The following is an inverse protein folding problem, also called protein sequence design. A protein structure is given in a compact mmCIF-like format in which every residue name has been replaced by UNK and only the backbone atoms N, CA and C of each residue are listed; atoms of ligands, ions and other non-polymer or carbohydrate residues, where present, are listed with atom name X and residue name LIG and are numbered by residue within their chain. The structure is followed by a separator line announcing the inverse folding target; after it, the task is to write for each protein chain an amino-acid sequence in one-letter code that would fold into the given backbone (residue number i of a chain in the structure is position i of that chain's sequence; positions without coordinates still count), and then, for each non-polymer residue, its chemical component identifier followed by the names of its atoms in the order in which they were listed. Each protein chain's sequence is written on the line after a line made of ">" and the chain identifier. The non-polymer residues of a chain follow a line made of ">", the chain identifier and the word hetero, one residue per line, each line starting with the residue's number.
data_IF_646304946649
#
_entry.id   IF_646304946649
#
_cell.length_a   1.000
_cell.length_b   1.000
_cell.length_c   1.000
_cell.angle_alpha   90.00
_cell.angle_beta   90.00
_cell.angle_gamma   90.00
#
_symmetry.space_group_name_H-M   'P 1'
#
loop_
_entity.id
_entity.type
_entity.pdbx_description
1 polymer ?
#
# COMPACT_ATOMS: atom_id res chain seq x y z
N UNK A 1 12.34 -23.60 27.26
CA UNK A 1 11.95 -22.98 26.30
C UNK A 1 11.33 -24.62 25.10
N UNK A 2 12.52 -25.40 24.69
CA UNK A 2 12.56 -26.34 24.07
C UNK A 2 11.00 -27.15 24.53
N UNK A 3 10.94 -27.42 25.41
CA UNK A 3 9.25 -28.40 25.90
C UNK A 3 8.40 -27.69 25.27
N UNK A 4 8.02 -26.11 25.19
CA UNK A 4 7.11 -25.75 24.99
C UNK A 4 6.29 -25.68 23.74
N UNK A 5 7.33 -26.23 22.41
CA UNK A 5 7.18 -25.89 20.95
C UNK A 5 7.35 -28.00 20.94
N UNK A 6 7.76 -28.72 21.63
CA UNK A 6 7.27 -30.05 20.80
C UNK A 6 5.93 -30.40 21.25
N UNK A 7 4.94 -29.76 21.95
CA UNK A 7 3.35 -29.68 21.98
C UNK A 7 2.64 -28.43 21.35
N UNK A 8 3.16 -27.94 20.51
CA UNK A 8 2.17 -27.26 20.19
C UNK A 8 2.63 -27.11 18.47
N UNK A 9 1.35 -26.92 17.92
CA UNK A 9 1.68 -26.11 16.54
C UNK A 9 1.35 -24.24 16.34
N UNK A 10 2.41 -23.85 15.39
CA UNK A 10 2.10 -22.27 15.22
C UNK A 10 2.04 -22.47 13.74
N UNK A 11 1.13 -21.73 13.65
CA UNK A 11 0.35 -21.53 12.00
C UNK A 11 0.42 -20.07 11.34
N UNK A 12 0.72 -20.03 10.60
CA UNK A 12 0.96 -18.29 10.00
C UNK A 12 0.83 -18.48 8.73
N UNK A 13 -0.68 -17.41 8.50
CA UNK A 13 -0.71 -17.52 7.05
C UNK A 13 -1.61 -16.02 7.05
N UNK A 14 -2.30 -15.80 5.66
CA UNK A 14 -3.72 -14.69 5.77
C UNK A 14 -4.81 -15.25 5.25
N UNK A 15 -5.47 -14.51 5.42
CA UNK A 15 -7.15 -14.83 4.54
C UNK A 15 -7.20 -14.81 3.48
N UNK A 16 -6.40 -14.29 3.02
CA UNK A 16 -6.15 -13.67 1.00
C UNK A 16 -5.29 -12.91 1.31
N UNK A 17 -4.66 -12.24 0.04
CA UNK A 17 -3.64 -11.49 -0.75
C UNK A 17 -4.03 -10.41 -0.60
N UNK A 18 -3.48 -9.45 -0.79
CA UNK A 18 -3.63 -8.00 -0.71
C UNK A 18 -3.43 -7.23 -2.11
N UNK A 19 -4.28 -7.43 -3.00
CA UNK A 19 -4.29 -6.64 -4.15
C UNK A 19 -3.32 -7.11 -5.38
N UNK A 20 -3.08 -8.28 -5.23
CA UNK A 20 -1.87 -8.76 -6.34
C UNK A 20 -0.63 -7.76 -6.47
N UNK A 21 -0.23 -7.72 -5.16
CA UNK A 21 1.00 -6.99 -4.76
C UNK A 21 2.01 -8.09 -5.65
N UNK A 22 2.71 -7.12 -6.45
CA UNK A 22 3.84 -7.37 -7.11
C UNK A 22 5.47 -6.77 -7.08
N UNK A 23 6.42 -7.01 -6.97
CA UNK A 23 7.74 -6.52 -6.55
C UNK A 23 8.32 -6.00 -8.10
N UNK A 24 8.32 -5.02 -8.50
CA UNK A 24 8.63 -4.97 -9.96
C UNK A 24 7.55 -3.87 -10.03
N UNK A 25 8.42 -2.92 -10.68
CA UNK A 25 7.63 -2.27 -11.63
C UNK A 25 8.03 -1.33 -13.12
N UNK A 26 6.88 -1.33 -14.26
CA UNK A 26 7.73 -1.36 -15.47
C UNK A 26 8.57 0.08 -15.37
N UNK A 27 9.06 1.02 -14.54
CA UNK A 27 9.84 2.09 -14.53
C UNK A 27 11.55 1.82 -14.22
N UNK A 28 11.33 0.89 -12.87
CA UNK A 28 12.17 0.51 -12.24
C UNK A 28 13.47 -0.66 -13.08
N UNK A 29 12.73 -0.90 -14.37
CA UNK A 29 13.20 -2.70 -14.84
C UNK A 29 13.40 -3.77 -13.93
N UNK A 30 14.65 -3.94 -13.71
CA UNK A 30 14.89 -5.48 -12.50
C UNK A 30 15.56 -5.10 -11.35
N UNK A 31 14.99 -3.58 -11.13
CA UNK A 31 15.95 -3.10 -9.75
C UNK A 31 14.32 -2.93 -9.03
N UNK A 32 14.64 -2.48 -7.54
CA UNK A 32 14.19 -2.41 -6.10
C UNK A 32 14.73 -1.79 -5.47
N UNK A 33 13.82 -0.95 -4.98
CA UNK A 33 14.09 0.56 -3.83
C UNK A 33 13.46 0.04 -3.13
N UNK A 34 13.57 -0.92 -2.09
CA UNK A 34 12.40 -0.72 -1.20
C UNK A 34 12.82 -0.19 0.42
N UNK A 35 13.97 0.03 0.16
CA UNK A 35 14.00 0.92 1.00
C UNK A 35 12.88 2.71 1.44
N UNK A 36 12.89 2.74 0.16
CA UNK A 36 12.14 4.21 -0.14
C UNK A 36 10.89 4.09 0.43
N UNK A 37 10.09 2.95 1.24
CA UNK A 37 8.93 2.53 2.36
C UNK A 37 9.35 3.01 3.52
N UNK A 38 10.50 3.05 4.27
CA UNK A 38 11.24 3.22 5.46
C UNK A 38 10.73 4.89 5.46
N UNK A 39 10.41 5.66 4.73
CA UNK A 39 10.18 7.25 4.55
C UNK A 39 8.75 7.18 4.36
N UNK A 40 7.32 6.17 4.71
CA UNK A 40 6.76 6.09 4.87
C UNK A 40 6.08 6.11 6.19
N UNK A 41 5.78 7.46 6.90
CA UNK A 41 5.18 7.14 8.24
C UNK A 41 3.88 6.33 9.04
N UNK A 42 3.39 6.24 8.22
CA UNK A 42 1.73 6.55 8.51
C UNK A 42 0.93 5.66 7.54
N UNK A 43 -0.10 5.32 7.31
CA UNK A 43 -1.22 4.82 6.64
C UNK A 43 -2.23 5.58 5.56
N UNK A 44 -2.60 5.63 4.78
CA UNK A 44 -3.38 6.12 3.54
C UNK A 44 -4.28 6.94 4.57
N UNK A 45 -5.27 5.99 5.18
CA UNK A 45 -6.21 6.39 6.24
C UNK A 45 -6.05 7.09 7.41
N UNK A 46 -4.81 7.37 8.02
CA UNK A 46 -4.21 7.70 9.06
C UNK A 46 -3.58 9.07 8.64
N UNK A 47 -3.48 9.22 7.38
CA UNK A 47 -3.12 10.57 6.23
C UNK A 47 -4.46 11.35 6.29
N UNK A 48 -5.27 10.60 5.65
CA UNK A 48 -6.65 10.81 5.73
C UNK A 48 -7.12 11.75 6.74
N UNK A 49 -7.69 10.54 7.81
CA UNK A 49 -7.99 11.85 9.02
C UNK A 49 -7.11 12.47 9.90
N UNK A 50 -5.81 12.57 9.76
CA UNK A 50 -4.78 13.68 10.03
C UNK A 50 -4.86 15.05 9.17
N UNK A 51 -4.92 15.07 7.67
CA UNK A 51 -4.75 15.57 6.79
C UNK A 51 -5.64 16.28 5.71
N UNK A 52 -5.96 15.36 5.24
CA UNK A 52 -6.79 15.72 4.19
C UNK A 52 -8.59 16.00 4.49
N UNK A 53 -8.80 16.07 5.73
CA UNK A 53 -10.25 16.56 5.93
C UNK A 53 -9.64 18.35 6.47
N UNK A 54 -8.58 18.23 6.91
CA UNK A 54 -8.02 20.01 7.08
C UNK A 54 -7.66 20.56 5.61
N UNK A 55 -7.25 20.21 4.57
CA UNK A 55 -7.29 20.33 3.12
C UNK A 55 -8.42 20.84 2.57
N UNK A 56 -9.54 19.91 2.43
CA UNK A 56 -10.60 20.25 2.16
C UNK A 56 -11.77 20.95 3.14
N UNK A 57 -11.58 21.25 3.81
CA UNK A 57 -12.25 22.36 5.15
C UNK A 57 -11.36 23.77 4.56
N UNK A 58 -10.22 23.75 4.55
CA UNK A 58 -9.12 24.60 4.75
C UNK A 58 -9.22 25.15 2.87
N UNK A 59 -9.44 24.35 1.69
CA UNK A 59 -8.94 24.60 0.39
C UNK A 59 -7.45 24.76 0.63
N UNK A 60 -6.83 24.10 1.80
CA UNK A 60 -5.02 24.09 1.44
C UNK A 60 -4.48 24.28 0.25
N UNK A 61 -3.61 25.27 0.21
CA UNK A 61 -2.91 25.11 -1.61
C UNK A 61 -2.46 23.92 -1.65
N UNK A 62 -1.88 23.20 -2.55
CA UNK A 62 -1.16 22.13 -3.10
C UNK A 62 0.00 21.93 -2.34
N UNK A 63 0.73 23.18 -2.39
CA UNK A 63 2.42 22.80 -1.77
C UNK A 63 2.17 22.95 -0.81
N UNK A 64 1.45 23.69 0.25
CA UNK A 64 1.82 23.53 1.35
C UNK A 64 0.99 21.91 1.91
N UNK A 65 -0.01 21.22 1.23
CA UNK A 65 -0.40 19.79 1.10
C UNK A 65 0.66 19.31 0.83
N UNK A 66 1.53 19.49 -0.19
CA UNK A 66 3.03 18.44 -0.44
C UNK A 66 3.90 18.36 0.19
N UNK A 67 3.83 19.61 1.52
CA UNK A 67 4.81 19.74 2.79
C UNK A 67 4.71 19.18 3.42
N UNK A 68 3.53 18.33 3.98
CA UNK A 68 3.09 17.04 4.93
C UNK A 68 2.92 15.85 3.95
N UNK A 69 3.18 15.71 2.69
CA UNK A 69 3.39 14.76 2.24
C UNK A 69 4.83 14.36 1.98
N UNK A 70 5.53 15.39 1.90
CA UNK A 70 7.04 15.00 2.04
C UNK A 70 7.87 14.85 3.65
N UNK A 71 7.24 15.11 4.39
CA UNK A 71 7.69 14.88 5.84
C UNK A 71 7.02 13.33 6.31
N UNK A 72 5.75 12.97 6.09
CA UNK A 72 5.40 11.46 5.98
C UNK A 72 5.52 10.59 4.68
N UNK A 73 5.95 11.04 3.93
CA UNK A 73 6.32 9.57 3.00
C UNK A 73 7.20 9.94 2.24
N UNK A 74 8.32 11.18 2.28
CA UNK A 74 9.37 11.70 1.72
C UNK A 74 9.04 11.78 0.14
N UNK A 75 8.18 12.38 -0.29
CA UNK A 75 8.28 12.55 -1.51
C UNK A 75 8.34 14.28 -1.84
N UNK A 76 9.33 14.92 -2.81
CA UNK A 76 10.05 15.77 -2.60
C UNK A 76 9.43 16.58 -3.60
N UNK A 77 9.05 17.66 -3.89
CA UNK A 77 9.11 18.50 -5.30
C UNK A 77 10.17 18.70 -5.52
N UNK A 78 10.71 19.26 -7.30
CA UNK A 78 11.46 19.90 -7.94
C UNK A 78 11.96 21.08 -7.13
N UNK A 79 10.79 21.77 -6.51
CA UNK A 79 10.74 23.15 -6.49
C UNK A 79 11.66 23.34 -4.85
N UNK A 80 11.63 22.10 -3.92
CA UNK A 80 11.96 21.88 -2.84
C UNK A 80 14.05 22.67 -2.25
N UNK A 81 13.84 23.30 -1.53
CA UNK A 81 15.67 23.13 -1.57
C UNK A 81 16.32 22.33 -1.05
N UNK A 82 16.22 21.58 -0.83
CA UNK A 82 16.84 19.88 -0.43
C UNK A 82 16.26 18.73 -1.38
N UNK A 83 15.96 19.42 -2.84
CA UNK A 83 15.52 18.13 -3.82
C UNK A 83 16.53 17.87 -4.54
N UNK A 84 17.90 18.27 -4.82
CA UNK A 84 18.94 17.46 -4.80
C UNK A 84 19.58 16.50 -4.15
N UNK A 85 18.98 15.98 -2.88
CA UNK A 85 19.19 15.16 -1.50
C UNK A 85 17.95 14.45 -1.84
N UNK A 86 16.99 14.44 -2.32
CA UNK A 86 16.03 13.24 -2.24
C UNK A 86 16.24 12.19 -3.11
N UNK A 87 17.12 11.99 -3.79
CA UNK A 87 17.82 10.84 -4.36
C UNK A 87 16.33 10.79 -5.24
N UNK A 88 15.62 9.17 -5.41
CA UNK A 88 14.67 8.33 -6.37
C UNK A 88 13.22 9.12 -5.67
N UNK A 89 13.28 9.42 -4.60
CA UNK A 89 11.27 9.91 -4.28
C UNK A 89 11.70 11.38 -4.00
N UNK A 90 12.54 12.36 -5.27
CA UNK A 90 12.40 13.45 -6.22
C UNK A 90 11.51 13.12 -7.54
N UNK A 91 10.32 13.98 -7.35
CA UNK A 91 9.14 13.64 -7.86
C UNK A 91 9.74 14.33 -9.44
N UNK A 92 9.45 13.36 -10.52
CA UNK A 92 9.03 14.16 -11.51
C UNK A 92 8.35 15.10 -11.97
N UNK A 93 8.48 15.82 -13.05
CA UNK A 93 7.17 16.76 -13.59
C UNK A 93 6.33 16.02 -13.73
N UNK A 94 5.98 14.80 -14.46
CA UNK A 94 4.83 14.17 -14.67
C UNK A 94 4.09 13.52 -13.15
N UNK A 95 4.95 13.49 -12.13
CA UNK A 95 4.36 12.91 -11.04
C UNK A 95 4.09 13.83 -10.36
N UNK A 96 4.40 15.01 -10.06
CA UNK A 96 3.49 16.22 -9.46
C UNK A 96 2.89 16.39 -10.20
N UNK A 97 2.42 16.54 -11.16
CA UNK A 97 1.01 16.77 -12.35
C UNK A 97 0.25 15.82 -11.78
N UNK A 98 0.40 14.54 -11.81
CA UNK A 98 -0.75 13.37 -11.39
C UNK A 98 -1.28 14.04 -9.68
N UNK A 99 -0.21 14.48 -9.07
CA UNK A 99 -0.70 14.25 -7.62
C UNK A 99 -1.53 15.67 -7.93
N UNK A 100 -1.10 16.87 -8.26
CA UNK A 100 -2.31 17.64 -8.52
C UNK A 100 -3.20 17.69 -8.79
N UNK A 101 -3.60 16.95 -9.72
CA UNK A 101 -4.80 16.59 -10.25
C UNK A 101 -5.30 16.00 -9.22
N UNK A 102 -5.03 14.60 -8.67
CA UNK A 102 -5.93 13.65 -7.55
C UNK A 102 -6.21 14.75 -6.24
N UNK A 103 -5.42 15.62 -5.76
CA UNK A 103 -5.26 16.83 -5.12
C UNK A 103 -6.84 17.67 -5.48
N UNK A 104 -6.88 18.40 -6.75
CA UNK A 104 -7.85 19.00 -6.90
C UNK A 104 -9.13 18.08 -6.95
N UNK A 105 -8.99 16.89 -7.43
CA UNK A 105 -10.32 16.00 -7.65
C UNK A 105 -10.91 15.54 -5.83
N UNK A 106 -9.50 16.07 -5.05
CA UNK A 106 -10.00 15.85 -3.63
C UNK A 106 -11.01 16.57 -3.33
N UNK A 107 -10.58 17.86 -3.57
CA UNK A 107 -10.95 19.05 -3.26
C UNK A 107 -12.91 18.82 -3.71
N UNK A 108 -12.68 18.55 -5.08
CA UNK A 108 -13.71 18.44 -5.63
C UNK A 108 -14.79 17.52 -5.24
N UNK A 109 -14.35 16.31 -4.66
CA UNK A 109 -15.57 15.03 -4.42
C UNK A 109 -15.23 15.20 -2.64
N UNK A 110 -14.52 15.65 -2.21
CA UNK A 110 -14.73 15.55 -0.65
C UNK A 110 -14.07 14.39 0.08
N UNK A 111 -14.10 14.01 1.17
CA UNK A 111 -13.60 13.15 2.16
C UNK A 111 -15.05 12.01 2.45
N UNK A 112 -15.73 11.75 1.39
CA UNK A 112 -16.87 10.75 1.02
C UNK A 112 -16.71 9.74 0.82
N UNK A 113 -16.64 8.32 0.86
CA UNK A 113 -16.88 7.32 -0.46
C UNK A 113 -17.53 7.60 -1.30
N UNK A 114 -17.26 7.53 -2.29
CA UNK A 114 -17.94 7.98 -3.96
C UNK A 114 -18.70 7.04 -3.65
N UNK A 115 -20.19 7.32 -4.04
CA UNK A 115 -20.90 6.27 -4.77
C UNK A 115 -21.16 6.25 -5.95
N UNK A 116 -21.13 7.51 -6.45
CA UNK A 116 -20.84 7.57 -7.80
C UNK A 116 -19.44 8.20 -8.17
N UNK A 117 -18.73 7.61 -9.02
CA UNK A 117 -17.88 8.04 -9.69
C UNK A 117 -17.01 7.41 -11.25
N UNK A 118 -16.18 8.20 -11.95
CA UNK A 118 -16.32 8.01 -13.37
C UNK A 118 -15.76 6.35 -13.70
N UNK A 119 -15.64 5.88 -14.74
CA UNK A 119 -14.63 4.94 -14.98
C UNK A 119 -13.11 5.19 -14.52
N UNK A 120 -12.69 6.34 -14.94
CA UNK A 120 -11.21 6.86 -14.72
C UNK A 120 -11.28 6.95 -13.41
N UNK A 121 -11.85 7.80 -12.77
CA UNK A 121 -11.79 7.59 -11.05
C UNK A 121 -11.64 6.64 -10.54
N UNK A 122 -12.44 5.58 -10.68
CA UNK A 122 -12.31 4.21 -10.22
C UNK A 122 -10.97 3.23 -10.65
N UNK A 123 -10.64 3.43 -11.88
CA UNK A 123 -9.63 2.70 -12.24
C UNK A 123 -8.02 3.62 -11.68
N UNK A 124 -8.26 4.56 -11.30
CA UNK A 124 -7.05 5.50 -11.15
C UNK A 124 -6.76 5.75 -9.40
N UNK A 125 -8.19 5.41 -8.49
CA UNK A 125 -8.24 6.10 -7.29
C UNK A 125 -8.91 4.47 -6.23
N UNK A 126 -9.67 3.65 -6.93
CA UNK A 126 -10.22 2.72 -6.71
C UNK A 126 -11.68 3.68 -5.83
N UNK A 127 -12.33 3.22 -4.71
CA UNK A 127 -13.00 3.35 -4.11
C UNK A 127 -12.60 4.76 -2.76
N UNK A 128 -11.26 5.12 -2.99
CA UNK A 128 -10.72 5.72 -2.01
C UNK A 128 -10.56 7.04 -2.16
N UNK A 129 -9.52 7.80 -1.25
CA UNK A 129 -9.31 9.35 -1.63
C UNK A 129 -8.47 9.75 -2.45
N UNK A 130 -9.10 10.13 -3.74
CA UNK A 130 -8.02 10.51 -4.76
C UNK A 130 -6.33 10.83 -4.55
N UNK A 131 -6.50 11.99 -3.23
CA UNK A 131 -4.86 12.75 -3.10
C UNK A 131 -4.19 11.54 -2.31
N UNK A 132 -4.64 10.40 -1.37
CA UNK A 132 -3.96 9.71 -0.73
C UNK A 132 -3.80 8.63 -1.88
N UNK A 133 -4.56 8.01 -2.53
CA UNK A 133 -4.14 6.86 -3.54
C UNK A 133 -2.99 7.25 -4.10
N UNK A 134 -2.90 8.53 -4.81
CA UNK A 134 -1.67 9.08 -5.72
C UNK A 134 -0.80 8.87 -4.87
N UNK A 135 -1.26 9.19 -3.64
CA UNK A 135 0.56 9.63 -2.45
C UNK A 135 1.07 8.04 -2.70
N UNK A 136 0.11 7.15 -2.45
CA UNK A 136 0.68 5.62 -2.21
C UNK A 136 1.02 4.85 -3.28
N UNK A 137 0.62 5.05 -5.15
CA UNK A 137 0.82 4.75 -6.23
C UNK A 137 2.33 5.27 -5.83
N UNK A 138 2.32 6.67 -5.91
CA UNK A 138 3.98 7.25 -6.14
C UNK A 138 4.74 6.74 -5.52
N UNK A 139 4.84 6.45 -4.11
CA UNK A 139 5.59 5.59 -3.74
C UNK A 139 6.00 4.22 -3.86
N UNK A 140 5.13 3.32 -3.87
CA UNK A 140 4.99 2.49 -4.75
C UNK A 140 6.18 2.27 -5.77
N UNK A 141 5.57 2.58 -6.97
CA UNK A 141 6.28 2.99 -8.03
C UNK A 141 8.08 3.40 -8.25
N UNK A 142 8.02 4.15 -6.91
CA UNK A 142 9.41 4.82 -6.79
C UNK A 142 10.10 4.13 -6.27
N UNK A 143 9.65 2.40 -5.05
CA UNK A 143 9.76 1.77 -4.65
C UNK A 143 10.34 0.33 -5.84
N UNK A 144 9.64 0.25 -6.94
CA UNK A 144 9.80 -0.92 -7.52
C UNK A 144 8.76 -1.70 -7.51
N UNK A 145 7.77 -1.09 -6.87
CA UNK A 145 6.33 -2.52 -6.65
C UNK A 145 5.10 -1.48 -7.11
N UNK A 146 3.97 -2.81 -7.63
CA UNK A 146 2.89 -2.18 -7.50
C UNK A 146 1.87 -3.10 -7.19
N UNK A 147 0.73 -3.16 -7.41
CA UNK A 147 -0.41 -3.98 -7.34
C UNK A 147 -2.12 -3.26 -8.41
N UNK A 148 -2.49 -5.12 -8.79
CA UNK A 148 -3.19 -5.05 -9.58
C UNK A 148 -4.70 -4.52 -9.73
N UNK A 149 -5.14 -4.48 -8.49
CA UNK A 149 -6.50 -4.48 -8.33
C UNK A 149 -6.02 -3.42 -6.86
N UNK A 150 -7.40 -3.12 -6.70
CA UNK A 150 -8.03 -2.29 -5.13
C UNK A 150 -8.89 -3.48 -4.44
N UNK A 151 -8.77 -4.67 -4.55
CA UNK A 151 -9.31 -5.82 -4.12
C UNK A 151 -8.29 -6.62 -3.98
N UNK A 152 -9.31 -8.17 -3.13
CA UNK A 152 -8.21 -9.45 -3.57
C UNK A 152 -8.13 -9.84 -4.97
N UNK A 153 -7.22 -10.69 -5.33
CA UNK A 153 -6.46 -11.22 -6.59
C UNK A 153 -6.66 -13.12 -5.69
N UNK A 154 -6.76 -13.73 -7.02
CA UNK A 154 -6.84 -15.55 -6.96
C UNK A 154 -5.15 -15.63 -6.61
N UNK A 155 -4.27 -14.93 -6.23
CA UNK A 155 -3.14 -15.37 -5.73
C UNK A 155 -2.83 -16.01 -4.51
N UNK A 156 -2.20 -17.20 -4.55
CA UNK A 156 -1.66 -17.44 -3.25
C UNK A 156 -1.29 -17.04 -2.29
N UNK A 157 -1.68 -17.54 -0.95
CA UNK A 157 -1.10 -16.73 0.40
C UNK A 157 -0.18 -18.38 0.91
N UNK A 158 0.65 -17.81 1.14
CA UNK A 158 1.92 -18.51 1.72
C UNK A 158 1.06 -19.39 3.41
N UNK A 159 1.41 -20.72 3.76
CA UNK A 159 1.03 -21.16 5.21
C UNK A 159 2.83 -21.26 5.66
N UNK A 160 2.99 -20.94 6.88
CA UNK A 160 4.31 -21.58 7.63
C UNK A 160 3.62 -22.09 8.90
N UNK A 161 4.41 -23.14 8.75
CA UNK A 161 4.17 -24.38 10.05
C UNK A 161 5.31 -24.46 10.53
N UNK A 162 4.85 -24.35 12.29
CA UNK A 162 6.24 -24.98 13.51
C UNK A 162 5.86 -25.55 14.15
N UNK A 163 6.33 -26.79 14.72
CA UNK A 163 5.64 -28.03 15.98
C UNK A 163 5.16 -28.89 15.32
N UNK A 164 4.26 -29.70 16.09
CA UNK A 164 3.73 -30.90 16.04
C UNK A 164 2.72 -30.88 14.74
N UNK A 165 3.01 -31.98 14.11
CA UNK A 165 2.30 -31.80 12.60
C UNK A 165 2.60 -30.98 11.52
N UNK A 166 3.53 -30.09 11.86
CA UNK A 166 3.92 -28.94 10.66
C UNK A 166 3.93 -29.32 9.52
N UNK A 167 4.66 -31.02 9.28
CA UNK A 167 4.43 -31.76 7.58
C UNK A 167 3.29 -31.44 7.09
N UNK A 168 2.00 -31.46 7.67
CA UNK A 168 0.96 -31.93 7.29
C UNK A 168 0.61 -30.56 6.33
N UNK A 169 0.99 -29.29 6.56
CA UNK A 169 1.07 -28.24 5.88
C UNK A 169 1.84 -27.79 4.81
N UNK A 170 2.86 -28.94 4.28
CA UNK A 170 2.77 -28.96 2.85
C UNK A 170 2.18 -29.03 1.47
N UNK A 171 2.98 -28.29 0.73
CA UNK A 171 1.86 -28.07 -0.42
C UNK A 171 1.28 -27.15 -0.79
N UNK A 172 0.61 -27.40 -1.58
CA UNK A 172 -0.56 -26.22 -2.22
C UNK A 172 -1.66 -27.71 -1.40
N UNK A 173 -3.02 -26.79 -1.37
CA UNK A 173 -4.24 -27.26 -0.69
C UNK A 173 -5.21 -26.03 -0.59
N UNK A 174 -6.25 -26.06 -0.36
CA UNK A 174 -7.48 -24.98 -0.74
C UNK A 174 -7.06 -25.04 1.02
N UNK A 175 -8.07 -23.59 0.84
CA UNK A 175 -7.80 -22.99 2.44
C UNK A 175 -8.85 -23.74 3.71
N UNK A 176 -9.81 -24.32 3.40
CA UNK A 176 -10.80 -25.10 3.83
C UNK A 176 -10.39 -26.55 4.31
N UNK A 177 -8.85 -27.01 3.99
CA UNK A 177 -8.02 -27.92 4.35
C UNK A 177 -7.29 -27.79 5.58
N UNK A 178 -6.97 -26.61 5.88
CA UNK A 178 -6.37 -25.99 7.35
C UNK A 178 -7.31 -26.42 8.04
N UNK A 179 -8.65 -26.52 8.03
CA UNK A 179 -9.35 -27.16 9.42
C UNK A 179 -9.58 -28.63 9.36
N UNK A 180 -9.42 -29.19 8.40
CA UNK A 180 -9.62 -30.87 8.81
C UNK A 180 -7.69 -31.11 9.25
N UNK A 181 -7.03 -30.60 8.54
CA UNK A 181 -5.38 -31.08 8.93
C UNK A 181 -5.16 -30.10 10.73
N UNK A 182 -5.74 -29.49 11.14
CA UNK A 182 -5.88 -28.84 12.19
C UNK A 182 -6.68 -30.22 13.32
N UNK A 183 -7.53 -30.51 12.67
CA UNK A 183 -8.67 -31.20 13.28
C UNK A 183 -8.02 -33.17 13.76
N UNK A 184 -7.19 -33.14 12.58
CA UNK A 184 -5.96 -34.36 12.71
C UNK A 184 -5.25 -34.66 13.83
N UNK A 185 -4.92 -33.07 14.37
CA UNK A 185 -3.89 -32.92 15.16
C UNK A 185 -4.80 -32.76 16.90
N UNK A 186 -5.63 -32.52 17.30
CA UNK A 186 -6.49 -32.97 18.11
C UNK A 186 -7.25 -33.70 18.20
#
# INVERSE_FOLDING_TARGET
>A
EFRRVLFRSILVTADHETGGMAIGYKTTNYDTFLTNLTHQKMSYAKFDSTYVKGYIANKTPFEAAMADVKANFGLTLPTDPDAASAGRLLLTDYEVENLRKAYERTLEVGAASQKEMSQQDYELYGTYIPFSMAICHTINHKSGMDHTTYAHTGAMVNIYALGVGAEKFRGVFDNTEIYHKLAELT
#
